data_IF_084131953380
#
_entry.id   IF_084131953380
#
_cell.length_a   1.000
_cell.length_b   1.000
_cell.length_c   1.000
_cell.angle_alpha   90.00
_cell.angle_beta   90.00
_cell.angle_gamma   90.00
#
_symmetry.space_group_name_H-M   'P 1'
#
loop_
_entity.id
_entity.type
_entity.pdbx_description
1 polymer ?
#
# COMPACT_ATOMS: atom_id res chain seq x y z
N UNK A 1 2.51 -27.97 2.81
CA UNK A 1 2.60 -26.84 3.97
C UNK A 1 2.65 -25.42 2.79
N UNK A 2 2.56 -24.26 2.98
CA UNK A 2 2.15 -23.12 2.01
C UNK A 2 3.15 -22.25 2.87
N UNK A 3 4.42 -21.92 2.16
CA UNK A 3 5.60 -20.89 1.95
C UNK A 3 4.66 -19.83 1.19
N UNK A 4 4.13 -18.42 1.39
CA UNK A 4 3.90 -17.54 0.91
C UNK A 4 4.99 -16.31 0.99
N UNK A 5 5.19 -15.88 -0.09
CA UNK A 5 6.39 -14.38 -0.36
C UNK A 5 5.63 -13.79 -1.03
N UNK A 6 5.58 -12.29 -0.61
CA UNK A 6 5.12 -10.80 -1.09
C UNK A 6 6.38 -10.49 -1.57
N UNK A 7 6.41 -10.03 -2.93
CA UNK A 7 7.48 -8.97 -3.23
C UNK A 7 6.96 -7.71 -4.12
N UNK A 8 7.59 -6.76 -3.76
CA UNK A 8 7.35 -5.26 -4.46
C UNK A 8 8.56 -4.66 -4.86
N UNK A 9 8.60 -4.04 -5.98
CA UNK A 9 9.31 -2.97 -6.43
C UNK A 9 8.65 -1.91 -7.08
N UNK A 10 9.57 -0.65 -6.82
CA UNK A 10 8.76 0.49 -6.90
C UNK A 10 8.14 1.24 -8.51
N UNK A 11 8.71 0.36 -9.19
CA UNK A 11 7.90 0.02 -10.45
C UNK A 11 6.78 -0.69 -10.80
N UNK A 12 6.16 -0.87 -9.61
CA UNK A 12 4.89 -2.21 -9.80
C UNK A 12 5.47 -3.69 -10.27
N UNK A 13 4.83 -4.95 -9.78
CA UNK A 13 5.22 -5.96 -9.73
C UNK A 13 4.99 -6.56 -11.08
N UNK A 14 5.57 -7.27 -12.14
CA UNK A 14 4.54 -7.82 -13.49
C UNK A 14 4.52 -9.36 -13.21
N UNK A 15 3.69 -10.26 -13.84
CA UNK A 15 3.57 -11.64 -13.89
C UNK A 15 5.00 -12.29 -13.86
N UNK A 16 6.16 -11.78 -14.51
CA UNK A 16 7.08 -12.49 -15.15
C UNK A 16 8.21 -12.27 -13.81
N UNK A 17 8.20 -11.32 -12.89
CA UNK A 17 8.80 -10.88 -11.87
C UNK A 17 8.64 -12.06 -10.52
N UNK A 18 7.46 -12.23 -10.76
CA UNK A 18 7.04 -13.18 -9.44
C UNK A 18 7.21 -14.48 -10.06
N UNK A 19 7.46 -14.99 -11.53
CA UNK A 19 7.80 -16.37 -12.08
C UNK A 19 9.02 -16.60 -12.02
N UNK A 20 10.15 -15.46 -12.21
CA UNK A 20 11.33 -15.64 -12.20
C UNK A 20 11.83 -15.62 -10.65
N UNK A 21 11.21 -14.78 -9.75
CA UNK A 21 11.69 -15.40 -8.34
C UNK A 21 11.20 -16.71 -7.92
N UNK A 22 10.12 -17.09 -8.10
CA UNK A 22 9.61 -18.19 -7.64
C UNK A 22 10.56 -19.54 -8.66
N UNK A 23 10.91 -19.34 -9.69
CA UNK A 23 11.71 -20.59 -9.88
C UNK A 23 13.37 -20.44 -9.13
N UNK A 24 14.08 -18.77 -9.06
CA UNK A 24 14.70 -18.56 -8.34
C UNK A 24 14.98 -19.13 -6.46
N UNK A 25 14.19 -18.58 -5.78
CA UNK A 25 13.82 -19.15 -4.75
C UNK A 25 13.46 -20.62 -4.43
N UNK A 26 12.71 -21.33 -5.26
CA UNK A 26 12.33 -22.33 -5.35
C UNK A 26 14.14 -23.22 -5.39
N UNK A 27 14.72 -22.99 -6.18
CA UNK A 27 16.29 -23.33 -6.47
C UNK A 27 17.34 -23.01 -5.24
N UNK A 28 17.17 -22.15 -4.79
CA UNK A 28 18.18 -22.07 -3.24
C UNK A 28 17.45 -22.74 -2.13
N UNK A 29 16.21 -22.66 -1.93
CA UNK A 29 14.98 -23.34 -0.93
C UNK A 29 15.62 -25.05 -1.11
N UNK A 30 15.85 -25.62 -1.99
CA UNK A 30 15.92 -27.17 -2.33
C UNK A 30 17.53 -26.98 -2.05
N UNK A 31 18.09 -26.22 -2.28
CA UNK A 31 19.67 -26.25 -2.28
C UNK A 31 20.10 -26.37 -0.75
N UNK A 32 19.62 -25.47 -0.35
CA UNK A 32 19.68 -25.57 0.89
C UNK A 32 19.67 -25.86 2.44
N UNK A 33 18.31 -26.77 2.01
CA UNK A 33 17.21 -27.93 3.04
C UNK A 33 16.52 -27.04 3.58
N UNK A 34 16.42 -25.55 3.09
CA UNK A 34 15.82 -24.29 3.76
C UNK A 34 14.14 -24.49 4.75
N UNK A 35 13.86 -25.69 4.09
CA UNK A 35 12.27 -26.12 4.47
C UNK A 35 12.31 -27.30 5.33
N UNK A 36 13.01 -27.90 6.36
CA UNK A 36 12.92 -29.11 7.13
C UNK A 36 11.29 -29.70 6.84
N UNK A 37 11.61 -31.28 6.47
CA UNK A 37 10.02 -32.04 6.76
C UNK A 37 9.37 -32.56 5.87
N UNK A 38 10.05 -32.26 4.22
CA UNK A 38 9.35 -32.59 3.03
C UNK A 38 8.68 -31.65 2.70
N UNK A 39 7.58 -32.21 0.98
CA UNK A 39 7.08 -31.18 0.46
C UNK A 39 6.14 -29.67 0.93
N UNK A 40 6.59 -28.89 -0.03
CA UNK A 40 5.62 -27.49 0.73
C UNK A 40 5.33 -26.94 -0.82
N UNK A 41 4.41 -26.06 -0.97
CA UNK A 41 4.10 -25.11 -1.70
C UNK A 41 4.13 -23.67 -1.57
N UNK A 42 5.44 -23.50 -2.82
CA UNK A 42 5.45 -22.10 -3.24
C UNK A 42 4.61 -21.01 -3.68
N UNK A 43 4.30 -19.71 -3.10
CA UNK A 43 3.14 -18.93 -3.72
C UNK A 43 4.07 -17.68 -3.58
N UNK A 44 4.70 -17.06 -4.87
CA UNK A 44 4.87 -15.60 -4.86
C UNK A 44 3.88 -14.72 -5.54
N UNK A 45 3.50 -14.00 -4.98
CA UNK A 45 2.72 -12.57 -4.89
C UNK A 45 2.88 -10.90 -5.04
N UNK A 46 2.66 -10.56 -5.62
CA UNK A 46 2.61 -8.73 -5.28
C UNK A 46 1.43 -8.56 -4.30
N UNK A 47 1.95 -7.45 -3.38
CA UNK A 47 0.41 -7.22 -2.79
C UNK A 47 -0.42 -6.40 -3.34
N UNK A 48 -0.51 -6.47 -4.57
CA UNK A 48 -1.38 -6.39 -5.86
C UNK A 48 -1.88 -4.70 -5.19
N UNK A 49 -3.08 -3.82 -6.80
CA UNK A 49 -2.77 -2.91 -6.34
C UNK A 49 -3.81 -1.95 -5.60
N UNK A 50 -3.72 -2.71 -4.08
CA UNK A 50 -4.26 -2.86 -3.04
C UNK A 50 -3.10 -2.66 -1.97
N UNK A 51 -2.31 -2.02 -1.94
CA UNK A 51 -1.09 -2.43 -0.96
C UNK A 51 -1.82 -1.21 0.34
N UNK A 52 -2.20 -2.07 1.28
CA UNK A 52 -2.49 -1.68 2.82
C UNK A 52 -1.20 -0.48 3.80
N UNK A 53 -1.90 0.34 3.83
CA UNK A 53 -0.89 1.39 4.89
C UNK A 53 -1.08 1.18 6.24
N UNK A 54 -0.41 0.55 6.61
CA UNK A 54 -0.96 0.31 8.38
C UNK A 54 0.29 0.77 9.40
N UNK A 55 0.96 0.86 9.30
CA UNK A 55 2.68 0.68 10.17
C UNK A 55 2.55 2.64 9.90
N UNK A 56 3.66 3.57 10.65
CA UNK A 56 3.95 4.44 10.68
C UNK A 56 5.09 3.99 9.04
N UNK A 57 5.96 3.41 9.50
CA UNK A 57 6.72 3.41 8.14
C UNK A 57 6.61 3.60 6.78
N UNK A 58 4.97 3.12 6.60
CA UNK A 58 4.39 2.60 5.32
C UNK A 58 4.14 4.33 4.91
N UNK A 59 3.88 5.04 5.80
CA UNK A 59 3.35 6.33 5.26
C UNK A 59 4.98 6.94 4.70
N UNK A 60 5.48 7.08 5.96
CA UNK A 60 6.82 7.28 5.53
C UNK A 60 7.48 7.16 4.15
N UNK A 61 7.59 5.29 3.77
CA UNK A 61 7.76 4.94 2.46
C UNK A 61 7.00 5.70 1.17
N UNK A 62 5.93 5.82 1.30
CA UNK A 62 4.91 6.23 0.77
C UNK A 62 4.48 7.33 0.31
N UNK A 63 5.36 8.45 0.69
CA UNK A 63 5.55 10.03 0.82
C UNK A 63 4.96 10.29 -1.07
N UNK A 64 4.64 11.52 -1.78
CA UNK A 64 4.40 11.48 -2.90
C UNK A 64 3.81 10.74 -3.50
N UNK A 65 3.10 9.41 -3.17
CA UNK A 65 2.11 8.45 -3.50
C UNK A 65 0.92 8.82 -3.29
N UNK A 66 -0.57 8.66 -4.45
CA UNK A 66 -1.74 8.44 -3.90
C UNK A 66 -2.29 7.53 -3.24
N UNK A 67 -2.99 7.93 -2.17
CA UNK A 67 -3.69 7.17 -1.25
C UNK A 67 -5.03 7.14 -1.30
N UNK A 68 -5.80 6.06 -0.67
CA UNK A 68 -7.16 6.27 -0.82
C UNK A 68 -7.27 5.95 1.03
N UNK A 69 -7.97 6.62 1.65
CA UNK A 69 -7.97 6.24 3.27
C UNK A 69 -9.38 6.29 3.63
N UNK A 70 -9.66 6.19 4.91
CA UNK A 70 -10.90 6.03 5.44
C UNK A 70 -10.86 6.18 6.88
N UNK A 71 -11.29 7.38 7.43
CA UNK A 71 -11.27 7.86 8.97
C UNK A 71 -12.28 7.03 9.69
N UNK A 72 -12.07 6.97 11.09
CA UNK A 72 -12.68 6.60 12.11
C UNK A 72 -13.90 7.36 12.27
N UNK A 73 -13.45 8.48 12.50
CA UNK A 73 -14.36 10.10 13.03
C UNK A 73 -14.50 10.99 11.65
N UNK A 74 -15.49 11.54 11.76
CA UNK A 74 -15.66 12.38 9.83
C UNK A 74 -14.77 13.67 10.23
N UNK A 75 -13.87 14.24 9.24
CA UNK A 75 -13.40 15.02 9.07
C UNK A 75 -14.04 16.22 8.19
N UNK A 76 -14.30 17.32 8.61
CA UNK A 76 -15.17 18.28 7.40
C UNK A 76 -16.21 17.48 7.33
N UNK A 77 -17.18 16.46 8.41
CA UNK A 77 -18.21 15.90 7.63
C UNK A 77 -18.08 14.46 6.63
N UNK A 78 -16.69 14.12 6.02
CA UNK A 78 -16.58 13.38 4.94
C UNK A 78 -15.28 12.34 5.96
N UNK A 79 -15.52 10.78 5.76
CA UNK A 79 -15.02 9.69 6.11
C UNK A 79 -14.08 9.07 5.17
N UNK A 80 -14.25 9.28 3.80
CA UNK A 80 -13.66 8.65 2.71
C UNK A 80 -12.74 9.39 2.04
N UNK A 81 -11.41 9.44 1.58
CA UNK A 81 -10.92 10.69 1.36
C UNK A 81 -9.87 9.73 0.41
N UNK A 82 -9.65 10.63 -0.81
CA UNK A 82 -8.60 10.01 -2.15
C UNK A 82 -7.69 10.96 -2.22
N UNK A 83 -6.09 11.19 -2.10
CA UNK A 83 -5.55 12.08 -2.50
C UNK A 83 -4.19 11.70 -2.54
N UNK A 84 -3.41 12.70 -2.75
CA UNK A 84 -1.61 12.46 -2.70
C UNK A 84 -0.93 12.57 -1.38
N UNK A 85 -0.59 11.32 -1.03
CA UNK A 85 0.22 11.84 0.39
C UNK A 85 1.73 13.08 0.60
N UNK A 86 1.27 13.97 0.95
CA UNK A 86 2.55 15.06 0.74
C UNK A 86 3.21 14.75 1.50
N UNK A 87 3.30 14.21 3.29
CA UNK A 87 3.53 14.76 4.12
C UNK A 87 3.34 13.66 5.27
N UNK A 88 4.27 12.70 5.96
CA UNK A 88 4.34 12.26 7.25
C UNK A 88 4.93 12.16 8.75
N UNK A 89 4.54 12.68 9.13
CA UNK A 89 5.33 13.02 10.46
C UNK A 89 4.42 13.62 12.04
N UNK A 90 5.43 12.80 12.62
CA UNK A 90 4.67 12.50 14.28
C UNK A 90 3.20 11.91 14.28
N UNK A 91 3.12 11.01 13.38
CA UNK A 91 1.60 10.45 13.24
C UNK A 91 0.27 10.94 12.73
N UNK A 92 0.97 12.49 12.07
CA UNK A 92 -0.25 13.11 11.53
C UNK A 92 0.54 12.84 10.07
N UNK A 93 -0.60 13.14 8.82
CA UNK A 93 -0.10 12.62 7.75
C UNK A 93 -1.26 13.86 6.87
N UNK A 94 -0.52 14.89 5.92
CA UNK A 94 -1.03 15.65 5.26
C UNK A 94 -1.68 15.17 3.68
N UNK A 95 -2.56 15.15 3.47
CA UNK A 95 -3.04 14.83 1.87
C UNK A 95 -3.55 15.88 1.17
N UNK A 96 -2.53 16.08 -0.34
CA UNK A 96 -3.65 16.79 -0.87
C UNK A 96 -4.56 16.01 -2.22
N UNK A 97 -6.02 17.16 -1.99
CA UNK A 97 -7.10 16.40 -2.21
C UNK A 97 -7.18 16.51 -3.90
N UNK A 98 -6.54 18.11 -3.93
CA UNK A 98 -6.41 18.73 -5.91
C UNK A 98 -6.00 17.17 -7.13
N UNK A 99 -5.56 16.44 -6.19
CA UNK A 99 -4.54 15.17 -7.41
C UNK A 99 -5.72 13.48 -6.61
N UNK A 100 -7.28 14.21 -6.38
CA UNK A 100 -8.07 13.02 -5.97
C UNK A 100 -8.62 12.47 -7.89
N UNK A 101 -9.41 11.47 -7.93
CA UNK A 101 -9.66 10.93 -8.87
C UNK A 101 -11.20 11.95 -8.74
N UNK A 102 -11.59 12.16 -10.48
CA UNK A 102 -13.08 13.01 -10.53
C UNK A 102 -13.79 12.80 -9.36
N UNK A 103 -14.01 11.32 -9.02
CA UNK A 103 -15.19 10.67 -7.84
C UNK A 103 -15.25 11.15 -6.70
N UNK A 104 -14.23 11.72 -6.54
CA UNK A 104 -13.58 11.82 -4.86
C UNK A 104 -13.12 13.38 -4.73
N UNK A 105 -13.14 14.08 -5.92
CA UNK A 105 -13.19 15.88 -5.96
C UNK A 105 -14.04 16.04 -4.55
N UNK A 106 -14.29 17.09 -3.63
CA UNK A 106 -15.05 17.62 -2.54
C UNK A 106 -15.03 19.03 -3.80
N UNK A 107 -16.56 19.28 -3.35
CA UNK A 107 -17.10 20.71 -4.04
C UNK A 107 -15.93 21.36 -4.00
N UNK A 108 -16.00 22.55 -5.32
CA UNK A 108 -15.22 23.67 -5.41
C UNK A 108 -14.49 24.46 -4.36
N UNK A 109 -14.98 24.39 -2.98
CA UNK A 109 -14.90 24.95 -2.29
C UNK A 109 -14.29 24.35 -0.57
N UNK A 110 -13.46 23.03 -1.31
CA UNK A 110 -13.32 21.78 -0.22
C UNK A 110 -11.67 22.50 -0.16
N UNK A 111 -11.00 22.08 1.39
CA UNK A 111 -9.83 22.63 1.33
C UNK A 111 -8.68 21.85 0.67
N UNK A 112 -7.84 22.21 -0.17
CA UNK A 112 -7.09 21.19 -1.28
C UNK A 112 -6.61 20.66 -0.18
N UNK A 113 -5.81 20.70 1.26
CA UNK A 113 -5.07 19.96 1.81
C UNK A 113 -5.98 19.38 3.01
N UNK A 114 -6.02 18.30 3.41
CA UNK A 114 -6.35 18.05 4.48
C UNK A 114 -4.82 17.08 5.74
N UNK A 115 -5.00 17.43 6.94
CA UNK A 115 -4.14 16.68 7.79
C UNK A 115 -5.35 16.18 8.43
N UNK A 116 -4.88 14.72 8.77
CA UNK A 116 -5.23 13.58 9.41
C UNK A 116 -4.08 12.63 10.19
N UNK A 117 -5.04 12.54 11.73
CA UNK A 117 -4.51 11.65 12.67
C UNK A 117 -4.06 10.68 12.24
N UNK A 118 -2.75 9.53 12.20
CA UNK A 118 -3.32 8.33 12.29
C UNK A 118 -3.91 7.80 13.09
N UNK A 119 -3.99 7.86 14.07
CA UNK A 119 -4.86 7.35 15.36
C UNK A 119 -6.50 7.45 14.68
N UNK A 120 -7.05 8.46 14.20
CA UNK A 120 -8.14 8.00 13.59
C UNK A 120 -8.00 7.94 12.00
N UNK A 121 -7.20 6.91 11.47
CA UNK A 121 -7.44 5.91 10.58
C UNK A 121 -8.02 4.89 10.71
N UNK A 122 -8.78 4.40 10.10
CA UNK A 122 -9.80 3.48 9.56
C UNK A 122 -8.97 2.00 8.73
N UNK A 123 -8.68 2.79 7.99
CA UNK A 123 -7.98 1.73 6.86
C UNK A 123 -7.51 2.95 5.67
N UNK A 124 -6.25 2.55 4.78
CA UNK A 124 -5.84 3.22 4.41
C UNK A 124 -4.94 2.18 2.85
N UNK A 125 -5.10 2.33 1.52
CA UNK A 125 -4.58 1.78 0.60
C UNK A 125 -3.81 2.68 -0.50
N UNK A 126 -2.70 2.01 -1.02
CA UNK A 126 -2.13 2.72 -2.50
C UNK A 126 -3.33 2.74 -3.15
N UNK A 127 -2.88 3.87 -4.13
CA UNK A 127 -3.81 3.93 -5.15
C UNK A 127 -2.64 3.88 -6.82
N UNK A 128 -2.83 2.21 -7.59
CA UNK A 128 -1.95 2.93 -8.65
C UNK A 128 -2.17 4.05 -9.55
N UNK A 129 -1.18 4.67 -9.79
CA UNK A 129 -0.79 5.61 -11.30
C UNK A 129 -0.12 5.16 -12.04
N UNK A 130 -0.85 4.34 -13.10
CA UNK A 130 -1.47 3.77 -14.56
C UNK A 130 -1.25 4.76 -15.62
#
# INVERSE_FOLDING_TARGET
RMLRIFIDKPSGVTHEDCANLSREVSTILDVEDAVPGGSYVLEVSSPGLDRKLVKPGDFERFQGSRIKLTTKAPVNGNRHFEGRLEHFESGRLTLDLAQARKKFRASTDAPQKLEIELANLEKANLVPEI
#
